data_IF_688113786232
#
_entry.id   IF_688113786232
#
_cell.length_a   1.000
_cell.length_b   1.000
_cell.length_c   1.000
_cell.angle_alpha   90.00
_cell.angle_beta   90.00
_cell.angle_gamma   90.00
#
_symmetry.space_group_name_H-M   'P 1'
#
loop_
_entity.id
_entity.type
_entity.pdbx_description
1 polymer ?
#
# COMPACT_ATOMS: atom_id res chain seq x y z
N UNK A 1 -3.19 -24.09 -15.81
CA UNK A 1 -3.85 -24.59 -16.64
C UNK A 1 -4.98 -23.12 -17.29
N UNK A 2 -5.95 -22.27 -16.83
CA UNK A 2 -6.11 -21.28 -17.24
C UNK A 2 -5.85 -20.07 -17.39
N UNK A 3 -4.53 -19.85 -16.32
CA UNK A 3 -3.74 -18.67 -16.05
C UNK A 3 -2.43 -19.32 -17.57
N UNK A 4 -2.63 -19.96 -17.24
CA UNK A 4 -1.22 -20.70 -18.88
C UNK A 4 -1.66 -20.23 -20.23
N UNK A 5 -3.37 -20.43 -19.97
CA UNK A 5 -4.06 -19.98 -21.61
C UNK A 5 -4.02 -18.58 -21.53
N UNK A 6 -4.00 -18.01 -20.55
CA UNK A 6 -3.64 -16.26 -20.64
C UNK A 6 -2.92 -15.58 -20.95
N UNK A 7 -1.43 -16.16 -20.42
CA UNK A 7 -0.28 -15.95 -20.30
C UNK A 7 0.15 -16.67 -21.96
N UNK A 8 -0.33 -17.43 -22.06
CA UNK A 8 0.73 -17.76 -23.55
C UNK A 8 -0.17 -17.66 -24.76
N UNK A 9 -1.31 -16.81 -24.57
CA UNK A 9 -2.17 -16.34 -25.68
C UNK A 9 -1.62 -15.12 -26.42
N UNK A 10 -0.90 -14.61 -25.66
CA UNK A 10 0.61 -13.35 -26.19
C UNK A 10 -0.29 -11.64 -26.79
N UNK A 11 -2.48 -12.42 -26.34
CA UNK A 11 -2.33 -11.02 -26.45
C UNK A 11 -2.27 -9.47 -25.64
N UNK A 12 -1.74 -10.12 -24.27
CA UNK A 12 -1.37 -9.26 -23.08
C UNK A 12 -0.06 -9.24 -22.51
N UNK A 13 0.72 -8.57 -22.41
CA UNK A 13 2.13 -8.02 -21.82
C UNK A 13 2.19 -7.14 -20.91
N UNK A 14 3.23 -7.74 -19.72
CA UNK A 14 3.49 -6.78 -18.83
C UNK A 14 4.55 -5.45 -18.91
N UNK A 15 3.88 -4.34 -18.44
CA UNK A 15 4.94 -3.56 -18.54
C UNK A 15 6.45 -3.31 -18.32
N UNK A 16 7.06 -2.62 -18.99
CA UNK A 16 8.40 -2.81 -18.91
C UNK A 16 8.61 -1.86 -17.30
N UNK A 17 9.57 -1.95 -16.37
CA UNK A 17 9.57 -1.36 -15.21
C UNK A 17 9.06 0.33 -15.40
N UNK A 18 9.57 1.17 -16.86
CA UNK A 18 9.57 2.03 -16.83
C UNK A 18 7.84 2.76 -17.22
N UNK A 19 7.20 2.08 -18.27
CA UNK A 19 5.76 2.24 -18.17
C UNK A 19 4.99 1.18 -16.81
N UNK A 20 5.45 0.46 -16.43
CA UNK A 20 4.56 0.21 -15.33
C UNK A 20 4.80 1.48 -14.26
N UNK A 21 5.40 2.27 -13.95
CA UNK A 21 5.89 3.07 -13.30
C UNK A 21 4.78 4.28 -13.57
N UNK A 22 4.26 3.81 -15.07
CA UNK A 22 3.48 5.35 -15.15
C UNK A 22 1.87 4.54 -15.30
N UNK A 23 1.58 3.39 -15.21
CA UNK A 23 0.78 2.76 -14.99
C UNK A 23 -0.77 3.20 -15.25
N UNK A 24 -0.92 4.15 -13.95
CA UNK A 24 -2.43 5.42 -13.68
C UNK A 24 -2.31 6.05 -14.98
N UNK A 25 -1.46 6.36 -16.07
CA UNK A 25 -1.88 7.31 -16.76
C UNK A 25 -2.12 6.55 -18.21
N UNK A 26 -2.28 5.51 -18.50
CA UNK A 26 -2.66 4.68 -20.14
C UNK A 26 -4.28 4.49 -19.63
N UNK A 27 -5.14 4.85 -20.98
CA UNK A 27 -5.98 4.68 -20.69
C UNK A 27 -5.99 2.95 -20.77
N UNK A 28 -7.37 2.06 -20.69
CA UNK A 28 -7.26 0.94 -20.67
C UNK A 28 -7.17 0.18 -21.99
N UNK A 29 -7.36 1.10 -23.61
CA UNK A 29 -6.77 0.19 -24.68
C UNK A 29 -5.21 0.55 -24.84
N UNK A 30 -4.83 1.31 -24.54
CA UNK A 30 -3.56 1.69 -24.34
C UNK A 30 -2.21 1.01 -23.47
N UNK A 31 -2.89 -0.54 -22.71
CA UNK A 31 -2.07 -0.46 -21.48
C UNK A 31 -2.35 -1.65 -21.53
N UNK A 32 -1.17 -2.46 -22.51
CA UNK A 32 -0.45 -4.22 -22.42
C UNK A 32 -1.09 -5.07 -21.69
N UNK A 33 -0.77 -4.44 -20.42
CA UNK A 33 -0.94 -5.39 -19.09
C UNK A 33 -2.65 -5.95 -18.74
N UNK A 34 -3.42 -4.73 -19.19
CA UNK A 34 -4.90 -4.78 -18.90
C UNK A 34 -5.79 -5.63 -19.50
N UNK A 35 -6.41 -6.68 -18.71
CA UNK A 35 -6.95 -7.58 -19.44
C UNK A 35 -8.27 -7.32 -19.00
N UNK A 36 -9.35 -6.65 -17.81
CA UNK A 36 -10.33 -6.38 -18.21
C UNK A 36 -10.46 -5.27 -16.88
N UNK A 37 -11.48 -3.94 -17.59
CA UNK A 37 -11.23 -2.64 -17.01
C UNK A 37 -13.19 -2.00 -17.06
N UNK A 38 -13.17 -1.48 -16.64
CA UNK A 38 -14.92 -0.47 -16.70
C UNK A 38 -13.97 0.92 -16.94
N UNK A 39 -14.36 1.10 -18.52
CA UNK A 39 -14.05 2.46 -19.04
C UNK A 39 -14.57 3.52 -18.37
N UNK A 40 -14.03 4.26 -17.75
CA UNK A 40 -14.56 5.74 -17.11
C UNK A 40 -14.12 6.69 -18.72
N UNK A 41 -14.69 7.54 -19.43
CA UNK A 41 -13.89 8.63 -20.18
C UNK A 41 -14.47 10.13 -19.64
N UNK A 42 -13.35 10.73 -19.74
CA UNK A 42 -13.89 12.45 -19.58
C UNK A 42 -14.80 13.04 -19.78
N UNK A 43 -15.43 13.16 -20.75
CA UNK A 43 -16.46 13.33 -21.33
C UNK A 43 -17.90 12.72 -20.26
N UNK A 44 -17.69 11.85 -19.10
CA UNK A 44 -18.84 11.48 -18.60
C UNK A 44 -18.68 12.57 -17.20
N UNK A 45 -17.81 13.09 -17.05
CA UNK A 45 -17.13 14.33 -15.40
C UNK A 45 -17.36 15.56 -16.01
N UNK A 46 -17.94 15.95 -15.66
CA UNK A 46 -18.06 17.85 -15.47
C UNK A 46 -17.62 18.70 -14.87
N UNK A 47 -17.31 19.60 -14.53
CA UNK A 47 -17.20 21.04 -13.40
C UNK A 47 -16.30 19.95 -12.26
N UNK A 48 -16.96 19.53 -11.14
CA UNK A 48 -16.52 19.03 -9.93
C UNK A 48 -16.46 17.67 -9.70
N UNK A 49 -16.94 17.17 -10.96
CA UNK A 49 -17.48 15.69 -10.58
C UNK A 49 -15.87 14.50 -9.90
N UNK A 50 -14.62 15.06 -10.74
CA UNK A 50 -13.50 14.84 -10.92
C UNK A 50 -13.23 14.91 -8.93
N UNK A 51 -13.43 15.30 -8.51
CA UNK A 51 -13.72 16.05 -7.16
C UNK A 51 -13.83 14.76 -6.12
N UNK A 52 -14.96 14.41 -6.76
CA UNK A 52 -15.72 13.00 -5.75
C UNK A 52 -15.62 11.37 -6.70
N UNK A 53 -14.63 11.39 -7.15
CA UNK A 53 -13.90 10.21 -8.02
C UNK A 53 -12.96 9.58 -6.53
N UNK A 54 -13.03 8.08 -7.26
CA UNK A 54 -11.93 7.32 -6.04
C UNK A 54 -10.77 7.91 -5.90
N UNK A 55 -9.85 8.61 -7.11
CA UNK A 55 -8.50 9.13 -6.92
C UNK A 55 -8.90 10.41 -5.89
N UNK A 56 -9.80 10.70 -5.91
CA UNK A 56 -9.87 12.46 -5.01
C UNK A 56 -10.25 11.84 -3.54
N UNK A 57 -10.29 10.65 -2.75
CA UNK A 57 -10.30 10.21 -2.10
C UNK A 57 -8.68 10.76 -1.45
N UNK A 58 -7.80 10.33 -2.25
CA UNK A 58 -6.37 9.65 -1.95
C UNK A 58 -5.45 11.12 -2.47
N UNK A 59 -5.87 11.78 -2.62
CA UNK A 59 -4.49 13.13 -3.45
C UNK A 59 -5.59 14.17 -3.87
N UNK A 60 -4.69 15.29 -3.83
CA UNK A 60 -5.11 16.42 -4.44
C UNK A 60 -4.41 16.56 -5.58
N UNK A 61 -5.40 16.85 -6.74
CA UNK A 61 -4.23 16.83 -7.91
C UNK A 61 -5.66 18.30 -8.92
N UNK A 62 -4.67 19.17 -9.69
CA UNK A 62 -5.38 20.30 -10.27
C UNK A 62 -6.30 21.05 -9.52
N UNK A 63 -6.13 20.68 -8.56
CA UNK A 63 -6.88 21.63 -7.24
C UNK A 63 -8.48 20.52 -6.93
N UNK A 64 -8.48 19.51 -6.92
CA UNK A 64 -9.45 18.80 -7.60
C UNK A 64 -9.13 17.39 -5.84
N UNK A 65 -10.37 16.89 -5.70
CA UNK A 65 -9.53 15.87 -4.30
C UNK A 65 -10.22 16.57 -2.75
N UNK A 66 -10.07 15.56 -2.11
CA UNK A 66 -9.68 15.82 -0.58
C UNK A 66 -8.53 15.10 0.27
N UNK A 67 -8.24 14.11 -0.53
CA UNK A 67 -6.85 13.90 0.24
C UNK A 67 -6.27 13.27 1.05
N UNK A 68 -7.69 12.58 1.84
CA UNK A 68 -7.59 11.92 3.22
C UNK A 68 -7.08 10.56 3.58
N UNK A 69 -7.02 10.18 2.58
CA UNK A 69 -6.17 8.40 2.59
C UNK A 69 -4.91 8.72 2.02
N UNK A 70 -3.72 8.10 2.66
CA UNK A 70 -2.58 7.89 2.18
C UNK A 70 -2.00 6.18 2.58
N UNK A 71 -0.73 6.12 1.75
CA UNK A 71 0.01 5.27 2.21
C UNK A 71 0.46 4.91 3.76
N UNK A 72 -0.08 3.77 3.87
CA UNK A 72 0.08 3.32 5.32
C UNK A 72 1.78 3.16 5.60
N UNK A 73 1.72 3.19 7.05
CA UNK A 73 3.28 2.71 7.16
C UNK A 73 3.94 1.77 6.42
N UNK A 74 3.61 0.60 7.29
CA UNK A 74 3.50 -0.36 6.91
C UNK A 74 3.32 -1.10 5.33
N UNK A 75 2.82 -0.37 4.59
CA UNK A 75 2.55 -0.14 3.17
C UNK A 75 4.27 0.04 2.15
N UNK A 76 4.75 1.36 3.20
CA UNK A 76 5.94 1.83 2.89
C UNK A 76 7.12 1.24 3.19
N UNK A 77 7.11 0.60 4.42
CA UNK A 77 7.83 -0.31 5.02
C UNK A 77 8.17 -1.56 3.77
N UNK A 78 7.06 -2.37 3.44
CA UNK A 78 7.29 -3.29 2.23
C UNK A 78 7.90 -2.74 0.77
N UNK A 79 7.60 -1.75 0.48
CA UNK A 79 8.53 -1.31 -0.53
C UNK A 79 9.83 -0.48 -0.51
N UNK A 80 9.93 -0.16 1.08
CA UNK A 80 11.50 -0.10 1.12
C UNK A 80 12.72 -1.25 1.40
N UNK A 81 11.74 -2.79 1.39
CA UNK A 81 12.94 -3.72 1.94
C UNK A 81 13.45 -4.15 1.29
N UNK A 82 13.75 -3.47 0.04
CA UNK A 82 15.21 -4.24 -0.89
C UNK A 82 16.27 -2.87 -0.65
N UNK A 83 15.57 -1.47 -0.33
CA UNK A 83 16.12 0.04 -0.04
C UNK A 83 14.82 1.11 0.17
N UNK A 84 15.51 1.70 0.22
CA UNK A 84 14.36 3.00 0.74
C UNK A 84 14.58 3.89 -0.86
N UNK A 85 13.08 3.89 -0.68
CA UNK A 85 12.26 4.66 -1.79
C UNK A 85 12.81 6.26 -1.41
N UNK A 86 13.45 6.61 -1.62
CA UNK A 86 13.41 8.14 -1.75
C UNK A 86 12.84 9.70 -2.83
N UNK A 87 12.00 9.85 -2.49
CA UNK A 87 11.22 10.39 -3.32
C UNK A 87 11.01 11.55 -3.39
N UNK A 88 11.60 12.08 -2.33
CA UNK A 88 12.56 14.13 -2.20
C UNK A 88 13.73 14.16 -3.03
N UNK A 89 15.02 12.73 -3.50
CA UNK A 89 15.40 12.75 -4.75
C UNK A 89 15.40 12.22 -5.73
N UNK A 90 14.22 11.65 -5.91
CA UNK A 90 13.59 11.02 -7.37
C UNK A 90 14.13 9.63 -7.27
N UNK A 91 14.83 9.25 -6.48
CA UNK A 91 15.17 7.72 -6.72
C UNK A 91 13.84 6.50 -6.06
N UNK A 92 13.52 6.16 -6.91
CA UNK A 92 12.66 4.71 -6.92
C UNK A 92 13.02 3.49 -7.05
N UNK A 93 13.31 2.90 -6.16
CA UNK A 93 13.74 1.15 -5.72
C UNK A 93 12.76 0.36 -6.24
N UNK A 94 11.59 0.46 -5.40
CA UNK A 94 10.28 -0.39 -6.23
C UNK A 94 9.34 0.22 -6.86
N UNK A 95 9.44 -0.45 -8.39
CA UNK A 95 8.59 0.58 -9.06
C UNK A 95 7.20 0.93 -8.86
N UNK A 96 6.25 -0.04 -7.92
CA UNK A 96 5.44 0.67 -7.20
C UNK A 96 5.42 1.67 -6.20
N UNK A 97 6.14 1.78 -5.68
CA UNK A 97 6.44 3.41 -5.22
C UNK A 97 6.24 4.12 -5.81
N UNK A 98 6.26 4.38 -7.20
CA UNK A 98 5.66 6.04 -8.23
C UNK A 98 4.75 6.19 -7.86
N UNK A 99 3.66 5.34 -7.35
CA UNK A 99 2.34 5.39 -7.46
C UNK A 99 1.86 6.25 -5.82
N UNK A 100 3.10 6.53 -5.19
CA UNK A 100 3.04 7.40 -4.19
C UNK A 100 3.54 8.39 -4.29
N UNK A 101 2.90 9.43 -4.16
CA UNK A 101 3.14 10.84 -3.75
C UNK A 101 3.88 11.88 -2.45
N UNK A 102 4.41 11.90 -1.37
CA UNK A 102 4.95 12.21 -0.51
C UNK A 102 4.84 13.99 -0.72
N UNK A 103 4.23 14.47 -0.11
CA UNK A 103 3.77 16.09 0.07
C UNK A 103 4.62 16.83 0.93
N UNK A 104 5.68 17.26 0.54
CA UNK A 104 6.83 17.85 1.53
C UNK A 104 6.58 19.23 1.31
N UNK A 105 7.08 20.02 3.32
CA UNK A 105 6.59 21.71 2.81
C UNK A 105 8.05 22.27 1.87
N UNK A 106 7.73 23.22 1.05
CA UNK A 106 8.55 23.37 0.20
C UNK A 106 9.53 24.86 1.19
N UNK A 107 10.86 24.67 0.91
CA UNK A 107 12.26 25.13 2.02
C UNK A 107 11.61 24.81 3.19
N UNK A 108 11.33 23.68 3.79
CA UNK A 108 10.68 22.75 4.80
C UNK A 108 12.42 22.39 5.40
N UNK A 109 12.60 21.96 6.89
CA UNK A 109 13.57 21.76 7.49
C UNK A 109 13.21 20.66 7.05
N UNK A 110 14.99 20.07 7.16
CA UNK A 110 15.42 18.51 7.32
C UNK A 110 14.89 17.62 8.50
N UNK A 111 13.86 16.86 8.92
CA UNK A 111 13.64 16.42 9.98
C UNK A 111 14.16 14.44 9.88
N UNK A 112 13.80 14.03 11.20
CA UNK A 112 14.06 12.66 11.55
C UNK A 112 12.69 12.38 11.84
N UNK A 113 12.32 11.29 10.72
CA UNK A 113 10.92 11.26 10.87
C UNK A 113 10.68 10.06 11.34
N UNK A 114 10.00 9.05 12.20
CA UNK A 114 9.82 7.61 12.74
C UNK A 114 8.75 7.60 13.48
N UNK A 115 8.12 6.54 13.80
CA UNK A 115 6.95 6.21 14.35
C UNK A 115 7.32 5.65 15.74
N UNK A 116 6.79 6.22 16.57
CA UNK A 116 6.96 5.86 18.29
C UNK A 116 5.63 5.28 18.30
N UNK A 117 5.67 4.47 19.53
CA UNK A 117 4.47 3.86 20.67
C UNK A 117 3.70 4.95 20.95
N UNK A 118 2.34 4.59 21.04
CA UNK A 118 1.82 5.25 21.90
C UNK A 118 1.11 4.70 23.42
N UNK A 119 1.17 5.36 24.30
CA UNK A 119 0.99 4.17 25.87
C UNK A 119 -0.15 5.04 26.42
N UNK A 120 -1.03 4.86 26.93
CA UNK A 120 -1.99 5.75 28.17
C UNK A 120 -1.59 5.71 29.11
N UNK A 121 -2.13 6.33 30.09
CA UNK A 121 -2.01 6.42 31.39
C UNK A 121 -1.36 5.53 32.56
N UNK A 122 -2.04 4.17 32.07
CA UNK A 122 -1.46 2.87 32.73
C UNK A 122 -0.52 1.83 32.50
N UNK A 123 0.58 3.12 31.43
CA UNK A 123 1.35 2.80 30.45
C UNK A 123 1.56 1.73 29.58
N UNK A 124 -0.01 1.21 29.17
CA UNK A 124 -0.49 0.62 28.00
C UNK A 124 -0.01 0.73 26.81
N UNK A 125 0.41 -0.02 25.70
CA UNK A 125 0.68 0.50 24.34
C UNK A 125 -1.02 0.08 23.96
N UNK A 126 -1.17 1.14 23.15
CA UNK A 126 -2.86 1.79 22.03
C UNK A 126 -2.34 1.60 20.97
N UNK A 127 -1.59 2.08 20.66
CA UNK A 127 -1.46 3.18 19.37
C UNK A 127 -0.14 3.48 18.91
N UNK A 128 -0.14 3.47 17.68
CA UNK A 128 1.31 4.32 16.55
C UNK A 128 0.96 6.00 16.74
N UNK A 129 1.75 6.29 16.57
CA UNK A 129 1.97 7.93 15.86
C UNK A 129 3.81 8.18 15.24
N UNK A 130 3.18 9.14 14.43
CA UNK A 130 4.60 9.64 13.41
C UNK A 130 4.96 10.88 14.51
N UNK A 131 6.30 10.97 14.40
CA UNK A 131 7.05 11.96 14.77
C UNK A 131 7.55 12.56 14.07
N UNK A 132 8.18 14.06 13.31
CA UNK A 132 9.10 14.95 12.41
C UNK A 132 10.11 15.61 13.42
N UNK A 133 10.89 14.93 13.58
CA UNK A 133 12.17 15.84 14.62
C UNK A 133 13.13 16.92 14.16
N UNK A 134 12.78 18.13 14.02
CA UNK A 134 13.97 18.97 13.34
C UNK A 134 15.92 18.33 13.69
N UNK A 135 16.48 17.92 12.35
CA UNK A 135 17.71 17.22 12.96
C UNK A 135 19.10 18.23 12.42
N UNK A 136 19.76 18.29 13.35
CA UNK A 136 21.19 18.97 13.11
C UNK A 136 22.14 17.92 13.08
N UNK A 137 22.66 17.82 11.95
CA UNK A 137 23.81 16.95 11.60
C UNK A 137 24.65 17.28 11.27
N UNK A 138 25.86 16.83 12.05
CA UNK A 138 27.45 17.40 12.89
C UNK A 138 28.50 16.34 11.66
N UNK A 139 28.56 16.91 10.56
CA UNK A 139 29.53 15.36 10.26
C UNK A 139 29.29 13.93 10.14
N UNK A 140 29.43 12.77 11.04
CA UNK A 140 29.15 11.83 11.13
C UNK A 140 28.02 11.66 12.74
N UNK A 141 27.49 12.61 13.44
CA UNK A 141 26.59 12.54 14.34
C UNK A 141 25.53 13.77 13.91
N UNK A 142 24.35 12.87 14.42
CA UNK A 142 23.09 13.53 14.17
C UNK A 142 22.51 13.99 15.53
N UNK A 143 21.61 14.75 15.67
CA UNK A 143 20.97 15.16 16.84
C UNK A 143 19.10 15.20 16.47
N UNK A 144 18.55 15.16 17.32
CA UNK A 144 16.46 15.37 16.83
C UNK A 144 16.27 16.53 18.06
N UNK A 145 15.44 17.46 17.79
CA UNK A 145 14.58 17.59 18.89
C UNK A 145 13.18 17.60 18.72
N UNK A 146 12.69 17.44 19.83
CA UNK A 146 11.59 16.77 19.87
C UNK A 146 10.84 16.92 21.58
N UNK A 147 9.85 17.58 21.79
CA UNK A 147 9.31 18.42 22.80
C UNK A 147 10.12 19.03 23.77
N UNK A 148 10.88 19.52 23.22
CA UNK A 148 12.28 20.29 23.66
C UNK A 148 13.71 19.75 24.49
N UNK A 149 13.19 18.31 24.31
CA UNK A 149 14.94 16.98 24.09
C UNK A 149 15.63 17.14 22.89
N UNK A 150 16.68 16.64 23.83
CA UNK A 150 17.39 16.67 22.25
C UNK A 150 17.87 14.98 22.40
N UNK A 151 17.56 14.64 21.41
CA UNK A 151 18.14 13.08 21.34
C UNK A 151 19.64 13.18 20.05
N UNK A 152 19.85 12.23 20.66
CA UNK A 152 21.24 11.77 19.62
C UNK A 152 20.86 9.94 18.97
N UNK A 153 20.98 10.23 17.28
CA UNK A 153 20.56 9.63 16.54
C UNK A 153 21.73 8.74 16.36
N UNK A 154 21.64 7.53 16.44
CA UNK A 154 22.62 6.43 15.55
C UNK A 154 22.20 6.01 14.53
N UNK A 155 23.51 5.91 13.29
CA UNK A 155 23.35 5.67 12.18
C UNK A 155 23.37 4.05 12.10
N UNK A 156 22.28 3.58 10.95
CA UNK A 156 22.02 2.79 10.48
C UNK A 156 22.27 2.06 9.40
N UNK A 157 21.83 2.92 8.40
CA UNK A 157 22.37 3.08 7.02
C UNK A 157 22.49 4.08 6.62
N UNK A 158 23.72 5.23 6.69
CA UNK A 158 23.66 6.64 6.57
C UNK A 158 23.69 6.39 4.81
N UNK A 159 23.86 5.82 4.27
CA UNK A 159 23.79 6.45 2.88
C UNK A 159 22.29 6.29 1.85
N UNK A 160 21.37 5.34 3.04
CA UNK A 160 20.11 5.75 3.11
C UNK A 160 19.09 6.26 3.64
N UNK A 161 19.97 7.26 4.77
CA UNK A 161 19.55 8.27 5.36
C UNK A 161 18.75 7.51 6.45
N UNK A 162 19.15 6.59 6.69
CA UNK A 162 18.35 5.76 7.66
C UNK A 162 19.40 5.51 9.32
N UNK A 163 17.88 5.93 10.28
CA UNK A 163 18.98 6.03 11.69
C UNK A 163 18.09 5.97 12.63
N UNK A 164 18.53 5.46 14.35
CA UNK A 164 17.68 5.21 14.80
C UNK A 164 17.91 6.13 16.45
N UNK A 165 16.98 6.02 17.51
CA UNK A 165 17.33 7.17 18.32
C UNK A 165 16.37 6.21 19.28
N UNK A 166 17.18 6.18 20.70
CA UNK A 166 16.50 5.92 22.01
C UNK A 166 15.89 7.15 22.70
N UNK A 167 14.47 6.68 22.38
CA UNK A 167 13.57 7.88 23.45
C UNK A 167 12.98 7.61 24.27
N UNK A 168 12.71 8.80 25.08
CA UNK A 168 11.92 8.50 26.18
C UNK A 168 11.18 7.92 27.04
N UNK A 169 10.88 6.93 26.52
CA UNK A 169 9.62 5.57 26.98
C UNK A 169 10.29 4.97 26.74
N UNK A 170 11.90 4.69 26.40
CA UNK A 170 12.87 3.50 26.80
C UNK A 170 12.84 2.45 25.70
N UNK A 171 12.09 3.06 24.36
CA UNK A 171 12.19 1.97 23.53
C UNK A 171 13.45 2.74 22.05
N UNK A 172 13.50 2.09 21.27
CA UNK A 172 14.29 2.28 20.21
C UNK A 172 13.84 2.61 18.86
N UNK A 173 13.53 3.39 18.50
CA UNK A 173 12.67 3.71 16.99
C UNK A 173 13.80 3.79 15.71
N UNK A 174 13.60 3.23 14.86
CA UNK A 174 14.10 3.04 13.17
C UNK A 174 13.37 4.82 12.43
N UNK A 175 14.17 5.45 12.31
CA UNK A 175 13.41 6.18 10.96
C UNK A 175 14.32 6.64 9.95
N UNK A 176 13.93 7.58 9.08
CA UNK A 176 14.78 8.12 8.28
C UNK A 176 14.70 9.63 8.34
N UNK A 177 16.33 10.33 7.83
CA UNK A 177 16.60 11.87 7.35
C UNK A 177 15.73 12.42 6.46
N UNK A 178 15.12 13.21 6.22
CA UNK A 178 14.62 13.41 5.10
C UNK A 178 13.65 14.97 5.39
N UNK A 179 12.65 15.48 4.23
CA UNK A 179 12.79 16.81 4.07
C UNK A 179 10.93 16.88 5.00
N UNK A 180 10.67 17.89 5.93
CA UNK A 180 9.78 17.45 6.43
C UNK A 180 8.58 17.72 5.51
N UNK A 181 7.22 17.12 6.45
CA UNK A 181 6.05 16.81 4.81
C UNK A 181 4.94 17.59 5.89
N UNK A 182 4.09 17.70 5.02
CA UNK A 182 2.71 18.53 5.36
C UNK A 182 2.21 17.53 5.82
N UNK A 183 1.00 18.08 7.05
CA UNK A 183 0.55 17.30 8.05
C UNK A 183 -1.25 16.89 7.91
N UNK A 184 -1.89 16.18 7.89
CA UNK A 184 -3.35 16.27 7.85
C UNK A 184 -3.40 15.82 9.39
N UNK A 185 -4.18 16.61 9.88
CA UNK A 185 -3.87 15.97 11.81
C UNK A 185 -2.41 16.26 12.25
N UNK A 186 -2.42 15.06 12.73
CA UNK A 186 -0.86 14.47 12.59
C UNK A 186 -0.11 13.39 11.74
N UNK A 187 -0.64 13.59 10.42
CA UNK A 187 -0.40 11.58 9.49
C UNK A 187 0.42 12.71 8.42
N UNK A 188 1.50 12.49 8.02
CA UNK A 188 2.19 12.73 6.64
C UNK A 188 1.67 12.46 6.14
N UNK A 189 1.17 13.76 4.52
CA UNK A 189 0.59 12.92 3.61
C UNK A 189 1.20 12.63 2.47
N UNK A 190 1.54 11.20 2.32
CA UNK A 190 1.73 10.29 1.16
C UNK A 190 0.49 10.14 0.47
N UNK A 191 0.03 11.26 -0.41
CA UNK A 191 -0.87 10.85 -1.45
C UNK A 191 -0.70 9.46 -2.21
N UNK A 192 -1.19 8.88 -2.59
CA UNK A 192 -1.22 8.08 -3.75
C UNK A 192 -2.52 8.16 -4.93
N UNK A 193 -1.31 8.08 -5.83
CA UNK A 193 -1.92 8.31 -7.53
C UNK A 193 -2.56 7.48 -8.51
N UNK A 194 -2.27 6.44 -7.79
CA UNK A 194 -2.68 5.26 -8.38
C UNK A 194 -4.20 4.61 -9.10
N UNK A 195 -5.17 5.30 -8.69
CA UNK A 195 -6.07 6.09 -9.33
C UNK A 195 -6.58 7.01 -9.66
N UNK A 196 -5.74 7.78 -10.76
CA UNK A 196 -5.84 9.54 -10.75
C UNK A 196 -4.37 8.93 -12.18
N UNK A 197 -4.92 10.22 -13.00
CA UNK A 197 -4.41 10.88 -14.17
C UNK A 197 -4.17 10.28 -15.42
N UNK A 198 -5.43 9.23 -15.43
CA UNK A 198 -5.97 8.41 -16.50
C UNK A 198 -5.96 9.75 -17.54
N UNK A 199 -4.99 10.00 -18.52
CA UNK A 199 -5.28 10.48 -20.31
C UNK A 199 -4.97 12.05 -19.67
N UNK A 200 -5.14 12.20 -18.71
CA UNK A 200 -5.31 13.79 -18.03
C UNK A 200 -4.77 13.87 -16.70
N UNK A 201 -4.47 15.34 -16.27
CA UNK A 201 -4.06 15.92 -14.91
C UNK A 201 -5.29 15.96 -14.01
N UNK A 202 -6.47 14.74 -13.90
CA UNK A 202 -7.19 15.02 -13.30
C UNK A 202 -7.05 13.30 -12.31
N UNK A 203 -8.16 13.38 -11.18
CA UNK A 203 -8.81 11.98 -10.71
C UNK A 203 -9.54 11.14 -11.94
N UNK A 204 -9.54 11.32 -12.94
CA UNK A 204 -10.24 10.41 -14.33
C UNK A 204 -9.47 8.99 -13.85
N UNK A 205 -9.99 7.90 -13.56
CA UNK A 205 -9.97 6.47 -13.23
C UNK A 205 -10.74 5.30 -13.87
N UNK A 206 -10.06 4.17 -14.89
CA UNK A 206 -11.00 3.38 -15.09
C UNK A 206 -10.49 2.36 -13.86
N UNK A 207 -11.88 1.98 -12.76
CA UNK A 207 -11.31 0.57 -12.70
C UNK A 207 -11.04 -0.78 -13.39
N UNK A 208 -9.90 -1.10 -13.13
CA UNK A 208 -9.08 -2.65 -13.26
C UNK A 208 -9.95 -3.84 -12.78
N UNK A 209 -10.44 -4.63 -13.14
CA UNK A 209 -10.93 -5.69 -13.22
C UNK A 209 -10.11 -6.94 -12.82
N UNK A 210 -9.37 -7.07 -13.71
CA UNK A 210 -7.87 -8.42 -14.00
C UNK A 210 -6.89 -7.73 -14.36
N UNK A 211 -5.58 -7.69 -14.37
CA UNK A 211 -4.60 -7.63 -15.28
C UNK A 211 -3.39 -8.80 -15.66
N UNK A 212 -2.62 -8.96 -15.79
CA UNK A 212 -1.57 -9.95 -16.62
C UNK A 212 -0.85 -10.46 -15.40
N UNK A 213 -0.67 -8.95 -14.53
CA UNK A 213 0.57 -9.24 -13.46
C UNK A 213 -0.49 -9.85 -11.82
N UNK A 214 -1.88 -10.15 -11.94
CA UNK A 214 -2.37 -10.77 -10.85
C UNK A 214 -2.50 -12.02 -11.65
N UNK A 215 -2.64 -12.67 -13.02
CA UNK A 215 -2.69 -13.58 -13.74
C UNK A 215 -1.32 -14.28 -13.23
N UNK A 216 -0.22 -14.00 -13.00
CA UNK A 216 1.00 -14.52 -12.68
C UNK A 216 1.00 -14.87 -11.30
N UNK A 217 0.23 -13.68 -10.25
CA UNK A 217 0.38 -13.78 -9.34
C UNK A 217 -1.15 -15.15 -8.49
N UNK A 218 -1.37 -15.54 -9.40
CA UNK A 218 -2.81 -16.32 -9.14
C UNK A 218 -2.27 -17.64 -9.49
N UNK A 219 -1.24 -17.70 -10.72
CA UNK A 219 -0.76 -19.13 -10.86
C UNK A 219 0.23 -19.15 -9.87
N UNK A 220 1.21 -18.63 -9.32
CA UNK A 220 2.38 -18.44 -8.33
C UNK A 220 1.58 -19.30 -6.74
N UNK A 221 0.54 -18.58 -7.10
CA UNK A 221 -0.65 -18.72 -5.27
C UNK A 221 -1.09 -20.17 -5.42
N UNK A 222 -1.33 -20.69 -7.25
CA UNK A 222 -1.88 -22.44 -7.34
C UNK A 222 -0.78 -23.20 -7.13
N UNK A 223 0.38 -23.22 -7.83
CA UNK A 223 1.14 -23.85 -8.11
C UNK A 223 1.69 -24.10 -6.77
N UNK A 224 2.06 -23.41 -5.70
CA UNK A 224 2.50 -23.26 -4.70
C UNK A 224 1.48 -24.10 -3.93
N UNK A 225 0.27 -24.43 -3.90
CA UNK A 225 -0.67 -24.85 -3.01
C UNK A 225 -0.76 -26.23 -3.23
N UNK A 226 -0.41 -26.63 -4.69
CA UNK A 226 -0.05 -27.94 -5.25
C UNK A 226 1.02 -28.53 -4.47
N UNK A 227 2.08 -27.77 -4.06
CA UNK A 227 3.01 -28.31 -3.65
C UNK A 227 4.26 -27.95 -5.20
N UNK A 228 3.45 -27.27 -5.75
CA UNK A 228 4.78 -27.28 -7.35
C UNK A 228 5.66 -25.69 -6.90
N UNK A 229 6.95 -25.75 -6.13
CA UNK A 229 7.65 -24.30 -5.71
C UNK A 229 8.04 -24.05 -6.91
N UNK A 230 8.89 -24.57 -7.94
CA UNK A 230 9.50 -24.47 -9.04
C UNK A 230 8.63 -23.33 -9.79
N UNK A 231 7.67 -23.94 -10.47
CA UNK A 231 6.91 -23.11 -10.73
C UNK A 231 6.28 -21.66 -10.10
N UNK A 232 5.70 -22.33 -9.27
CA UNK A 232 5.60 -20.85 -8.03
C UNK A 232 6.56 -19.88 -8.25
N UNK A 233 7.69 -19.89 -8.42
CA UNK A 233 8.84 -19.20 -7.94
C UNK A 233 9.10 -18.48 -9.23
N UNK A 234 8.88 -18.97 -10.42
CA UNK A 234 9.12 -18.95 -11.54
C UNK A 234 8.24 -17.72 -12.22
N UNK A 235 6.68 -18.28 -11.72
CA UNK A 235 5.86 -17.14 -11.89
C UNK A 235 5.48 -16.00 -10.79
N UNK A 236 6.11 -16.00 -9.60
CA UNK A 236 6.67 -14.68 -8.91
C UNK A 236 7.22 -13.99 -9.80
N UNK A 237 8.72 -14.54 -9.47
CA UNK A 237 9.63 -13.68 -10.15
C UNK A 237 9.49 -12.71 -11.33
N UNK A 238 8.41 -13.32 -11.64
CA UNK A 238 8.02 -12.47 -13.23
C UNK A 238 7.94 -11.25 -12.88
N UNK A 239 6.91 -11.10 -11.81
CA UNK A 239 5.94 -10.20 -10.95
C UNK A 239 7.61 -9.33 -10.73
N UNK A 240 7.79 -10.33 -9.82
CA UNK A 240 9.50 -9.33 -8.69
C UNK A 240 10.23 -8.54 -9.61
N UNK A 241 10.65 -9.04 -10.72
CA UNK A 241 11.75 -8.55 -11.54
C UNK A 241 11.37 -7.29 -12.22
N UNK A 242 10.50 -7.35 -12.55
CA UNK A 242 9.67 -5.76 -13.24
C UNK A 242 9.71 -5.20 -12.15
N UNK A 243 9.40 -5.05 -11.12
CA UNK A 243 9.14 -3.96 -10.01
C UNK A 243 10.35 -3.74 -9.50
N UNK A 244 10.99 -4.85 -9.08
CA UNK A 244 12.86 -4.75 -8.34
C UNK A 244 13.82 -5.38 -9.25
N UNK A 245 14.63 -5.09 -10.52
CA UNK A 245 15.12 -5.66 -11.35
C UNK A 245 16.67 -6.41 -10.52
N UNK A 246 17.03 -7.78 -10.39
CA UNK A 246 18.17 -8.10 -9.58
C UNK A 246 17.75 -8.42 -8.44
N UNK A 247 16.49 -8.67 -8.18
CA UNK A 247 15.67 -9.04 -6.62
C UNK A 247 14.98 -10.28 -7.04
N UNK A 248 14.72 -11.25 -7.72
CA UNK A 248 14.07 -12.10 -7.79
C UNK A 248 14.32 -13.27 -6.41
N UNK A 249 13.20 -13.87 -6.00
CA UNK A 249 13.38 -14.71 -4.91
C UNK A 249 14.47 -15.85 -4.91
N UNK A 250 15.31 -16.90 -3.92
CA UNK A 250 16.16 -17.39 -4.39
C UNK A 250 15.33 -19.04 -4.61
N UNK A 251 14.75 -19.25 -3.96
CA UNK A 251 13.85 -20.13 -3.61
C UNK A 251 12.49 -20.22 -3.13
N UNK A 252 11.53 -21.11 -3.63
CA UNK A 252 10.46 -20.89 -2.79
C UNK A 252 10.03 -22.55 -1.73
N UNK A 253 9.77 -22.88 -1.19
CA UNK A 253 9.30 -24.31 0.06
C UNK A 253 7.90 -23.69 0.44
N UNK A 254 7.33 -24.65 1.59
CA UNK A 254 6.04 -24.80 2.09
C UNK A 254 6.65 -23.99 2.75
N UNK A 255 7.42 -23.80 4.43
CA UNK A 255 7.98 -22.39 4.89
C UNK A 255 8.02 -21.79 4.10
N UNK A 256 7.88 -20.97 3.12
CA UNK A 256 8.02 -19.42 2.73
C UNK A 256 6.97 -19.06 1.70
N UNK A 257 6.49 -20.23 1.16
CA UNK A 257 6.02 -19.65 -0.23
C UNK A 257 4.12 -18.78 -0.01
N UNK A 258 3.61 -19.24 1.29
CA UNK A 258 2.67 -18.15 1.36
C UNK A 258 2.84 -16.99 2.18
N UNK A 259 3.85 -16.73 3.12
CA UNK A 259 4.20 -14.98 3.38
C UNK A 259 4.60 -14.50 1.94
N UNK A 260 5.75 -15.25 0.73
CA UNK A 260 6.51 -14.30 0.30
C UNK A 260 5.17 -14.23 -1.18
N UNK A 261 4.34 -14.87 -1.79
CA UNK A 261 3.36 -14.54 -2.81
C UNK A 261 2.75 -13.86 -1.95
N UNK A 262 2.04 -14.23 -0.69
CA UNK A 262 1.21 -12.71 -0.02
C UNK A 262 1.83 -11.12 -0.12
N UNK A 263 3.00 -11.23 0.30
CA UNK A 263 3.80 -9.90 0.31
C UNK A 263 4.07 -9.82 -1.12
N UNK A 264 4.32 -10.42 -2.54
CA UNK A 264 4.28 -9.71 -3.60
C UNK A 264 2.71 -9.61 -3.94
N UNK A 265 1.43 -10.27 -3.46
CA UNK A 265 0.48 -9.56 -4.05
C UNK A 265 -0.10 -8.29 -3.80
N UNK A 266 0.49 -8.18 -1.79
CA UNK A 266 0.39 -6.94 -1.41
C UNK A 266 0.80 -5.52 -1.91
N UNK A 267 2.16 -6.42 -3.00
CA UNK A 267 2.94 -4.62 -2.90
C UNK A 267 2.30 -4.80 -4.71
N UNK A 268 2.35 -5.41 -5.18
CA UNK A 268 1.91 -5.29 -6.64
C UNK A 268 0.08 -4.78 -6.65
N UNK A 269 -0.89 -5.72 -6.21
CA UNK A 269 -2.22 -5.31 -6.00
C UNK A 269 -3.07 -4.68 -5.16
N UNK A 270 -1.81 -3.26 -4.71
CA UNK A 270 -2.19 -2.46 -4.03
C UNK A 270 -3.20 -1.13 -4.20
N UNK A 271 -3.64 -0.74 -3.89
CA UNK A 271 -5.42 -0.29 -3.87
C UNK A 271 -6.44 -0.54 -5.02
N UNK A 272 -6.48 -1.94 -5.21
CA UNK A 272 -7.12 -2.78 -6.56
C UNK A 272 -8.10 -3.79 -5.33
N UNK A 273 -8.53 -3.11 -3.99
CA UNK A 273 -9.37 -3.98 -3.40
C UNK A 273 -9.06 -5.60 -3.35
N UNK A 274 -8.35 -5.62 -3.44
CA UNK A 274 -7.34 -7.25 -3.18
C UNK A 274 -7.14 -7.51 -1.95
N UNK A 275 -6.65 -7.06 -0.61
CA UNK A 275 -5.94 -6.82 0.35
C UNK A 275 -6.62 -8.08 1.53
N UNK A 276 -8.07 -7.72 1.68
CA UNK A 276 -8.60 -8.06 2.60
C UNK A 276 -9.04 -9.44 2.55
N UNK A 277 -9.35 -9.63 1.08
CA UNK A 277 -10.14 -11.14 0.69
C UNK A 277 -8.87 -11.98 0.79
N UNK A 278 -7.51 -11.24 0.27
CA UNK A 278 -6.62 -12.38 0.35
C UNK A 278 -6.20 -12.41 1.37
N UNK A 279 -6.30 -11.51 2.80
CA UNK A 279 -6.15 -12.27 4.13
C UNK A 279 -7.05 -13.35 5.13
N UNK A 280 -8.10 -12.70 4.75
CA UNK A 280 -9.34 -13.62 5.35
C UNK A 280 -9.78 -14.55 4.49
N UNK A 281 -9.69 -14.98 3.02
CA UNK A 281 -9.81 -16.51 2.05
C UNK A 281 -8.36 -17.23 2.81
N UNK A 282 -7.41 -16.79 2.91
CA UNK A 282 -5.88 -17.81 3.32
C UNK A 282 -6.39 -18.24 4.98
N UNK A 283 -7.18 -17.52 6.07
CA UNK A 283 -7.34 -17.86 7.54
C UNK A 283 -6.67 -17.30 7.60
N UNK A 284 -5.99 -16.26 7.44
CA UNK A 284 -5.18 -14.79 8.26
C UNK A 284 -6.07 -13.93 8.88
N UNK A 285 -5.54 -13.19 10.29
CA UNK A 285 -6.78 -12.19 11.04
C UNK A 285 -5.72 -10.71 10.35
N UNK A 286 -6.76 -9.76 10.06
CA UNK A 286 -5.64 -8.82 9.99
C UNK A 286 -5.70 -7.89 10.83
N UNK A 287 -4.22 -7.51 10.48
CA UNK A 287 -4.25 -6.73 11.98
C UNK A 287 -3.21 -5.03 10.94
N UNK A 288 -3.64 -3.82 11.85
CA UNK A 288 -3.17 -3.23 11.39
C UNK A 288 -2.37 -1.93 12.64
N UNK A 289 -1.37 -2.76 12.84
CA UNK A 289 -0.27 -2.28 14.01
C UNK A 289 0.97 -0.64 13.19
N UNK A 290 0.10 0.22 13.17
CA UNK A 290 0.62 1.15 12.14
C UNK A 290 0.07 2.64 12.57
N UNK A 291 0.52 3.59 12.53
CA UNK A 291 -0.77 4.86 12.71
C UNK A 291 -1.45 5.28 11.96
N UNK A 292 -2.73 5.64 12.63
CA UNK A 292 -3.91 5.77 11.74
C UNK A 292 -5.16 6.09 12.66
N UNK A 293 -6.40 6.14 12.14
CA UNK A 293 -7.35 6.62 12.87
C UNK A 293 -8.34 5.78 13.63
N UNK A 294 -7.50 4.43 13.07
CA UNK A 294 -8.15 2.54 13.17
C UNK A 294 -7.72 2.26 14.63
N UNK A 295 -7.97 1.09 15.33
CA UNK A 295 -7.87 0.55 16.25
C UNK A 295 -6.51 -0.35 15.92
N UNK A 296 -5.34 0.24 16.15
CA UNK A 296 -4.67 -0.13 15.57
C UNK A 296 -3.62 -1.64 16.33
N UNK A 297 -4.23 -1.84 17.96
CA UNK A 297 -3.82 -3.18 18.12
C UNK A 297 -5.37 -4.05 18.14
N UNK A 298 -6.58 -3.43 17.14
CA UNK A 298 -7.07 -4.72 17.58
C UNK A 298 -6.86 -6.29 16.13
N UNK A 299 -7.26 -7.18 16.16
CA UNK A 299 -7.36 -8.22 15.59
C UNK A 299 -8.17 -8.81 15.10
N UNK A 300 -8.26 -8.32 13.82
CA UNK A 300 -9.56 -9.43 12.83
C UNK A 300 -9.66 -10.40 12.83
N UNK A 301 -9.74 -11.02 13.24
CA UNK A 301 -10.07 -12.73 12.83
C UNK A 301 -10.58 -13.07 11.76
N UNK A 302 -10.27 -14.24 10.83
CA UNK A 302 -10.78 -14.35 9.11
C UNK A 302 -11.93 -15.17 9.80
N UNK A 303 -12.46 -15.44 10.84
CA UNK A 303 -14.19 -16.10 11.38
C UNK A 303 -14.63 -15.14 12.03
N UNK A 304 -14.01 -13.62 12.74
CA UNK A 304 -15.31 -12.61 12.58
C UNK A 304 -16.30 -12.59 12.29
N UNK A 305 -17.15 -12.17 12.66
CA UNK A 305 -18.59 -11.48 12.41
C UNK A 305 -18.31 -9.84 11.43
N UNK A 306 -17.19 -9.42 11.29
CA UNK A 306 -17.05 -8.32 10.50
C UNK A 306 -16.35 -8.26 9.29
N UNK A 307 -16.32 -9.69 9.38
CA UNK A 307 -15.10 -9.97 7.99
C UNK A 307 -16.54 -10.54 6.77
N UNK A 308 -17.42 -10.39 7.41
CA UNK A 308 -19.37 -10.33 6.00
C UNK A 308 -20.16 -9.50 6.06
N UNK A 309 -20.12 -8.70 5.10
CA UNK A 309 -21.01 -7.78 4.77
C UNK A 309 -22.32 -7.93 5.45
N UNK A 310 -23.58 -7.31 6.58
CA UNK A 310 -24.51 -6.72 6.12
C UNK A 310 -25.20 -7.36 5.18
N UNK A 311 -26.43 -8.22 5.70
CA UNK A 311 -27.59 -7.85 4.13
C UNK A 311 -28.43 -6.76 4.18
N UNK A 312 -28.53 -5.90 2.85
CA UNK A 312 -29.10 -4.94 3.21
C UNK A 312 -30.88 -4.96 3.29
N UNK A 313 -31.22 -3.92 4.48
CA UNK A 313 -32.37 -4.68 5.17
C UNK A 313 -33.66 -4.25 4.05
N UNK A 314 -33.65 -3.67 3.32
CA UNK A 314 -34.66 -3.57 1.97
C UNK A 314 -34.62 -5.16 1.39
N UNK A 315 -33.23 -5.51 1.00
CA UNK A 315 -33.56 -6.69 0.82
C UNK A 315 -33.86 -8.08 1.29
N UNK A 316 -34.16 -8.09 3.10
CA UNK A 316 -34.82 -8.73 3.79
C UNK A 316 -36.05 -8.91 3.96
N UNK A 317 -36.59 -7.14 3.62
CA UNK A 317 -37.83 -7.09 3.70
C UNK A 317 -38.65 -7.32 2.53
N UNK A 318 -38.05 -7.06 1.03
CA UNK A 318 -38.79 -7.98 -0.31
C UNK A 318 -38.95 -9.14 -0.27
N UNK A 319 -38.43 -9.87 0.63
CA UNK A 319 -38.02 -11.47 0.55
C UNK A 319 -39.02 -12.37 0.93
N UNK A 320 -39.29 -12.89 -0.08
CA UNK A 320 -41.55 -13.67 -0.29
C UNK A 320 -41.72 -14.11 0.57
N UNK A 321 -43.11 -13.64 0.89
CA UNK A 321 -43.89 -14.14 2.50
C UNK A 321 -44.23 -15.54 2.27
N UNK A 322 -43.86 -15.77 3.85
CA UNK A 322 -43.32 -17.69 3.71
C UNK A 322 -41.65 -17.96 4.06
N UNK A 323 -41.04 -17.52 3.55
CA UNK A 323 -39.73 -17.45 3.51
C UNK A 323 -39.01 -16.57 4.72
N UNK A 324 -37.86 -17.11 4.87
CA UNK A 324 -36.78 -16.09 6.11
C UNK A 324 -35.58 -15.89 5.51
N UNK A 325 -35.47 -14.45 5.03
CA UNK A 325 -33.83 -14.05 4.85
C UNK A 325 -33.62 -13.68 6.05
N UNK A 326 -32.83 -14.66 6.74
CA UNK A 326 -31.74 -13.90 8.15
C UNK A 326 -30.73 -13.15 7.62
N UNK A 327 -30.19 -12.27 8.44
CA UNK A 327 -28.94 -11.64 8.40
C UNK A 327 -28.03 -12.72 8.74
N UNK A 328 -26.76 -12.05 8.29
CA UNK A 328 -25.43 -12.46 8.83
C UNK A 328 -25.14 -12.69 10.09
N UNK A 329 -24.03 -12.95 10.58
CA UNK A 329 -23.84 -12.64 12.08
C UNK A 329 -23.59 -11.64 13.03
N UNK A 330 -24.23 -10.80 13.81
CA UNK A 330 -23.80 -9.19 14.31
C UNK A 330 -22.97 -9.36 15.25
N UNK A 331 -22.70 -10.56 15.64
CA UNK A 331 -21.37 -11.02 16.67
C UNK A 331 -20.89 -12.30 16.45
N UNK A 332 -19.52 -12.22 17.39
CA UNK A 332 -18.74 -13.43 17.75
C UNK A 332 -19.76 -14.52 18.45
#
# INVERSE_FOLDING_TARGET
EYADKVINSEVYSLLSRENFMKYNTFTPEQNSETIFAVKRVASEFAGYDHYYGVGGMYAVIGGMGWGEMYASAKYIDLLNETGRNDWANGKIVDARAAFIEPQYVANGATVFRFIKKVYNDAGVHTNFNYVQAEVTISGNTATCVEDGATYALTPVDQEQGIWSVSYKDGETYTGVIDPIMRLNRVYPMFYIVKCSREGEESHLHSPVISRLGEIYLNKAEAAAKLGNYGIALEALNIVRERSLPGESYAHLDASNAEELIEKERTLELAYQAERSYDVYRNGRSLTRQYPGPHLAMEEVMPNDYRTIYFIPQNAINAYPTGSTLTQNPTSN
#
